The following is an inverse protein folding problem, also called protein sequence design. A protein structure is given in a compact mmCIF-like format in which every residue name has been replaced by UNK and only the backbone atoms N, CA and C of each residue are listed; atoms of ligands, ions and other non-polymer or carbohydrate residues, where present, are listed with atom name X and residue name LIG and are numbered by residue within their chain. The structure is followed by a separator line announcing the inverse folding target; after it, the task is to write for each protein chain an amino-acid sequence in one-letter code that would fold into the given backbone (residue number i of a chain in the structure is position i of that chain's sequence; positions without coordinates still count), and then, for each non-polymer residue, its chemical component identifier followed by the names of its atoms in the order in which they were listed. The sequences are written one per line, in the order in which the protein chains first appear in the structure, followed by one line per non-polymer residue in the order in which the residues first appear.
data_IF_404136655142
#
_entry.id   IF_404136655142
#
_cell.length_a   1.000
_cell.length_b   1.000
_cell.length_c   1.000
_cell.angle_alpha   90.00
_cell.angle_beta   90.00
_cell.angle_gamma   90.00
#
_symmetry.space_group_name_H-M   'P 1'
#
loop_
_entity.id
_entity.type
_entity.pdbx_description
1 polymer ?
#
# COMPACT_ATOMS: atom_id res chain seq x y z
N UNK A 1 5.56 20.68 -13.01
CA UNK A 1 6.05 21.15 -11.89
C UNK A 1 6.97 20.83 -11.24
N UNK A 2 8.07 21.14 -10.89
CA UNK A 2 9.25 20.50 -10.09
C UNK A 2 8.32 20.65 -8.98
N UNK A 3 8.08 19.14 -8.02
CA UNK A 3 7.62 18.56 -7.00
C UNK A 3 8.81 18.27 -5.87
N UNK A 4 8.61 18.99 -4.70
CA UNK A 4 9.86 18.99 -3.88
C UNK A 4 9.67 17.49 -3.07
N UNK A 5 10.50 17.40 -3.06
CA UNK A 5 10.59 15.87 -2.06
C UNK A 5 10.26 16.27 -0.53
N UNK A 6 10.38 17.23 0.23
CA UNK A 6 9.32 17.48 1.16
C UNK A 6 7.78 17.29 0.91
N UNK A 7 6.85 17.38 -0.12
CA UNK A 7 5.98 17.27 -0.09
C UNK A 7 5.70 16.23 -0.41
N UNK A 8 6.59 15.03 -1.48
CA UNK A 8 6.31 13.61 -1.60
C UNK A 8 6.26 12.78 -0.11
N UNK A 9 7.49 13.62 0.75
CA UNK A 9 7.68 12.51 2.03
C UNK A 9 6.55 13.13 2.75
N UNK A 10 5.88 14.31 3.13
CA UNK A 10 4.63 14.57 3.88
C UNK A 10 3.38 13.84 3.32
N UNK A 11 3.19 13.48 2.39
CA UNK A 11 2.29 12.69 1.20
C UNK A 11 2.88 11.32 1.60
N UNK A 12 3.72 10.50 1.93
CA UNK A 12 4.06 9.57 2.43
C UNK A 12 3.61 9.25 3.34
N UNK A 13 4.19 9.89 4.04
CA UNK A 13 4.10 9.41 5.75
C UNK A 13 3.31 9.75 6.16
N UNK A 14 1.53 10.38 5.62
CA UNK A 14 0.42 10.46 6.13
C UNK A 14 -0.36 8.93 5.55
N UNK A 15 -0.06 8.93 3.93
CA UNK A 15 -0.96 7.42 3.67
C UNK A 15 -0.09 5.81 4.17
N UNK A 16 1.16 6.09 4.33
CA UNK A 16 1.82 5.05 5.58
C UNK A 16 1.25 4.96 6.69
N UNK A 17 1.25 6.11 7.45
CA UNK A 17 -0.01 6.24 8.79
C UNK A 17 -1.26 5.37 8.69
N UNK A 18 -1.66 5.86 7.19
CA UNK A 18 -3.69 5.83 7.04
C UNK A 18 -3.43 4.16 6.26
N UNK A 19 -2.66 3.63 6.12
CA UNK A 19 -2.53 1.99 5.46
C UNK A 19 -2.34 1.66 7.05
N UNK A 20 -1.05 1.67 7.71
CA UNK A 20 -1.52 0.88 9.20
C UNK A 20 -2.42 0.99 10.06
N UNK A 21 -3.54 1.72 10.38
CA UNK A 21 -4.56 1.89 10.13
C UNK A 21 -5.19 0.78 9.90
N UNK A 22 -4.70 0.66 8.54
CA UNK A 22 -6.09 -0.38 8.19
C UNK A 22 -5.35 -1.76 8.32
N UNK A 23 -4.17 -2.11 8.67
CA UNK A 23 -3.57 -3.49 9.08
C UNK A 23 -4.17 -3.65 10.61
N UNK A 24 -4.21 -2.02 11.08
CA UNK A 24 -4.58 -2.84 12.85
C UNK A 24 -5.70 -2.68 13.08
N UNK A 25 -6.67 -2.50 11.97
CA UNK A 25 -8.45 -3.28 12.25
C UNK A 25 -8.34 -4.98 12.15
N UNK A 26 -7.19 -5.16 11.46
CA UNK A 26 -6.99 -6.53 11.17
C UNK A 26 -6.30 -7.63 12.42
N UNK A 27 -5.67 -6.80 13.52
CA UNK A 27 -4.56 -7.00 14.42
C UNK A 27 -5.06 -8.17 15.44
N UNK A 28 -5.08 -9.00 15.58
CA UNK A 28 -5.67 -9.72 17.04
C UNK A 28 -7.04 -10.18 16.38
N UNK A 29 -7.33 -10.17 14.96
CA UNK A 29 -8.44 -11.04 14.69
C UNK A 29 -8.07 -12.20 13.95
N UNK A 30 -9.06 -13.21 13.75
CA UNK A 30 -8.52 -14.09 12.61
C UNK A 30 -8.74 -13.99 11.36
N UNK A 31 -7.56 -13.99 10.79
CA UNK A 31 -7.67 -13.46 9.53
C UNK A 31 -7.35 -14.43 8.57
N UNK A 32 -7.86 -14.76 7.04
CA UNK A 32 -7.75 -15.99 6.51
C UNK A 32 -5.92 -15.63 5.89
N UNK A 33 -4.92 -16.67 5.89
CA UNK A 33 -3.62 -16.72 5.19
C UNK A 33 -4.00 -17.31 4.17
N UNK A 34 -3.67 -16.64 2.91
CA UNK A 34 -3.47 -16.99 1.56
C UNK A 34 -2.08 -17.46 1.22
N UNK A 35 -1.49 -18.37 -0.03
CA UNK A 35 0.00 -18.41 -0.13
C UNK A 35 -0.04 -18.24 -1.98
N UNK A 36 0.99 -17.07 -2.25
CA UNK A 36 1.75 -16.84 -3.35
C UNK A 36 2.18 -17.88 -3.99
N UNK A 37 2.42 -17.52 -5.22
CA UNK A 37 3.18 -18.44 -5.76
C UNK A 37 4.74 -19.00 -5.33
N UNK A 38 5.60 -18.38 -5.18
CA UNK A 38 6.47 -18.49 -4.17
C UNK A 38 6.59 -19.15 -2.70
N UNK A 39 5.21 -19.44 -2.57
CA UNK A 39 4.77 -20.18 -0.50
C UNK A 39 4.53 -18.80 0.11
N UNK A 40 5.31 -17.70 0.20
CA UNK A 40 5.27 -16.52 0.79
C UNK A 40 3.52 -16.37 1.33
N UNK A 41 3.18 -16.01 2.98
CA UNK A 41 2.31 -15.73 3.15
C UNK A 41 1.78 -14.43 2.76
N UNK A 42 0.03 -14.31 2.48
CA UNK A 42 -0.13 -13.21 2.44
C UNK A 42 -1.65 -13.14 3.38
N UNK A 43 -2.14 -11.96 3.86
CA UNK A 43 -3.86 -11.78 4.19
C UNK A 43 -4.36 -10.44 3.56
N UNK A 44 -5.43 -10.43 3.85
CA UNK A 44 -6.30 -9.49 3.91
C UNK A 44 -6.17 -7.99 4.14
N UNK A 45 -5.16 -8.11 5.21
CA UNK A 45 -4.65 -6.78 5.62
C UNK A 45 -3.73 -6.31 4.67
N UNK A 46 -3.01 -7.01 4.13
CA UNK A 46 -1.51 -7.04 3.09
C UNK A 46 -2.03 -5.84 1.94
N UNK A 47 -3.47 -6.79 0.90
CA UNK A 47 -3.93 -6.49 -0.05
C UNK A 47 -4.46 -5.21 0.26
N UNK A 48 -5.42 -5.32 1.43
CA UNK A 48 -6.24 -4.27 1.41
C UNK A 48 -5.17 -2.54 2.07
N UNK A 49 -4.12 -2.55 2.66
CA UNK A 49 -2.90 -1.84 2.74
C UNK A 49 -2.47 -1.30 1.48
N UNK A 50 -1.91 -2.49 0.72
CA UNK A 50 -1.62 -1.89 -0.69
C UNK A 50 -2.36 -1.65 -1.60
N UNK A 51 -3.52 -1.29 -1.86
CA UNK A 51 -4.67 -1.14 -2.89
C UNK A 51 -5.20 -0.03 -2.29
N UNK A 52 -4.96 0.25 -1.22
CA UNK A 52 -4.78 2.05 -0.46
C UNK A 52 -4.43 2.49 -1.00
N UNK A 53 -2.89 2.09 -0.61
CA UNK A 53 -1.51 2.74 -0.75
C UNK A 53 -1.66 3.36 -2.64
N UNK A 54 -1.91 1.98 -3.39
CA UNK A 54 -2.04 2.37 -4.96
C UNK A 54 -3.29 3.45 -5.20
N UNK A 55 -4.14 3.31 -5.05
CA UNK A 55 -5.36 4.25 -4.94
C UNK A 55 -5.03 5.64 -4.27
N UNK A 56 -4.40 5.78 -3.67
CA UNK A 56 -3.95 7.25 -3.00
C UNK A 56 -2.63 7.95 -4.19
N UNK A 57 -1.85 7.04 -4.46
CA UNK A 57 -0.81 7.47 -4.96
C UNK A 57 -0.84 7.65 -6.69
N UNK A 58 -1.55 6.79 -6.96
CA UNK A 58 -2.20 6.80 -8.60
C UNK A 58 -3.50 8.51 -8.68
N UNK A 59 -4.14 8.58 -7.60
CA UNK A 59 -5.08 9.86 -7.18
C UNK A 59 -4.28 11.16 -7.47
N UNK A 60 -2.88 11.21 -6.41
CA UNK A 60 -2.36 12.19 -6.42
C UNK A 60 -1.03 12.56 -7.28
N UNK A 61 -0.58 11.31 -7.60
CA UNK A 61 0.88 11.45 -8.82
C UNK A 61 0.48 10.63 -9.75
N UNK A 62 -0.56 10.73 -10.79
CA UNK A 62 -1.17 9.95 -11.63
C UNK A 62 0.13 9.59 -12.77
N UNK A 63 1.12 10.44 -13.18
CA UNK A 63 2.42 9.79 -13.79
C UNK A 63 3.27 9.04 -12.95
N UNK A 64 3.28 8.53 -11.77
CA UNK A 64 4.02 7.98 -10.90
C UNK A 64 3.34 6.58 -11.46
N UNK A 65 4.74 5.30 -11.56
CA UNK A 65 4.33 4.21 -11.64
C UNK A 65 4.15 3.42 -10.20
N UNK A 66 4.18 2.31 -9.69
CA UNK A 66 4.12 2.04 -8.05
C UNK A 66 4.83 0.42 -8.04
N UNK A 67 5.60 0.06 -7.72
CA UNK A 67 6.20 -1.44 -7.65
C UNK A 67 5.72 -1.67 -5.98
N UNK A 68 4.88 -2.40 -5.72
CA UNK A 68 4.35 -3.11 -4.54
C UNK A 68 4.93 -4.78 -4.41
N UNK A 69 4.32 -5.53 -3.49
CA UNK A 69 4.72 -6.61 -3.20
C UNK A 69 3.64 -7.82 -4.29
N UNK A 70 2.43 -7.46 -3.85
CA UNK A 70 1.34 -7.97 -4.08
C UNK A 70 0.69 -7.77 -5.60
N UNK A 71 0.64 -6.88 -5.68
CA UNK A 71 0.22 -6.23 -7.30
C UNK A 71 1.26 -6.36 -8.36
N UNK A 72 2.10 -6.21 -7.72
CA UNK A 72 3.93 -5.86 -9.02
C UNK A 72 3.44 -4.22 -9.17
N UNK A 73 4.24 -4.45 -10.18
CA UNK A 73 4.68 -2.97 -11.15
C UNK A 73 2.85 -2.88 -11.88
N UNK A 74 2.79 -1.76 -11.44
CA UNK A 74 2.02 -0.36 -12.23
C UNK A 74 1.69 0.80 -12.65
N UNK A 75 0.95 0.87 -13.78
CA UNK A 75 1.51 2.25 -13.74
C UNK A 75 2.10 2.48 -15.24
#
# INVERSE_FOLDING_TARGET
MSESLERMLAFARRIAYEAGQITLRYFQQEVTIERKADASPVTIADREAERYLRTAITAAYPDHAVLGEEDGLTG
#
